data_IF_111501572344
#
_entry.id   IF_111501572344
#
_cell.length_a   1.000
_cell.length_b   1.000
_cell.length_c   1.000
_cell.angle_alpha   90.00
_cell.angle_beta   90.00
_cell.angle_gamma   90.00
#
_symmetry.space_group_name_H-M   'P 1'
#
loop_
_entity.id
_entity.type
_entity.pdbx_description
1 polymer ?
#
# COMPACT_ATOMS: atom_id res chain seq x y z
N UNK A 1 -35.85 5.29 -23.18
CA UNK A 1 -35.06 5.03 -22.16
C UNK A 1 -33.98 3.64 -22.14
N UNK A 2 -32.79 3.96 -22.19
CA UNK A 2 -31.72 2.78 -22.16
C UNK A 2 -31.66 2.50 -21.13
N UNK A 3 -32.14 1.00 -20.98
CA UNK A 3 -31.64 0.60 -19.56
C UNK A 3 -30.22 0.01 -19.42
N UNK A 4 -29.29 0.66 -18.68
CA UNK A 4 -28.00 -0.14 -18.58
C UNK A 4 -27.93 -1.11 -17.58
N UNK A 5 -27.73 -2.62 -18.25
CA UNK A 5 -27.75 -3.61 -17.47
C UNK A 5 -26.76 -2.72 -15.98
N UNK A 6 -26.94 -3.36 -15.09
CA UNK A 6 -26.56 -3.59 -13.59
C UNK A 6 -25.47 -4.45 -13.46
N UNK A 7 -24.63 -4.16 -13.38
CA UNK A 7 -23.48 -5.58 -13.11
C UNK A 7 -23.81 -5.94 -11.60
N UNK A 8 -24.24 -7.18 -11.67
CA UNK A 8 -23.61 -8.04 -10.05
C UNK A 8 -22.37 -7.57 -9.46
N UNK A 9 -22.12 -7.22 -8.00
CA UNK A 9 -20.57 -6.92 -7.76
C UNK A 9 -20.97 -7.40 -6.42
N UNK A 10 -20.22 -8.64 -5.81
CA UNK A 10 -20.57 -9.05 -4.08
C UNK A 10 -19.03 -8.11 -3.15
N UNK A 11 -19.91 -8.22 -1.97
CA UNK A 11 -18.87 -7.91 -1.11
C UNK A 11 -18.62 -8.80 -0.15
N UNK A 12 -17.63 -8.90 0.53
CA UNK A 12 -16.64 -9.78 1.90
C UNK A 12 -18.59 -10.18 2.54
N UNK A 13 -19.36 -9.46 2.32
CA UNK A 13 -20.69 -9.67 3.68
C UNK A 13 -20.88 -10.51 3.13
N UNK A 14 -21.26 -10.75 1.84
CA UNK A 14 -22.34 -11.71 0.48
C UNK A 14 -21.67 -13.16 0.84
N UNK A 15 -20.23 -12.84 0.74
CA UNK A 15 -19.68 -14.17 0.24
C UNK A 15 -18.63 -14.45 1.28
N UNK A 16 -18.28 -15.82 1.17
CA UNK A 16 -17.00 -16.68 1.51
C UNK A 16 -16.32 -17.27 0.97
N UNK A 17 -14.77 -17.19 1.34
CA UNK A 17 -13.82 -18.23 0.54
C UNK A 17 -14.65 -19.64 0.25
N UNK A 18 -14.55 -20.08 -0.66
CA UNK A 18 -14.39 -22.07 -0.45
C UNK A 18 -13.63 -22.73 -0.31
N UNK A 19 -13.19 -23.43 0.66
CA UNK A 19 -11.99 -24.35 1.56
C UNK A 19 -11.77 -25.32 0.13
N UNK A 20 -10.46 -25.24 -0.01
CA UNK A 20 -9.82 -25.91 -0.59
C UNK A 20 -8.89 -27.11 0.17
N UNK A 21 -8.28 -28.12 -0.21
CA UNK A 21 -7.79 -29.53 0.09
C UNK A 21 -6.24 -28.65 0.41
N UNK A 22 -5.31 -28.65 1.86
CA UNK A 22 -4.27 -28.42 1.88
C UNK A 22 -3.44 -29.27 2.51
N UNK A 23 -1.95 -29.36 2.03
CA UNK A 23 -1.26 -30.17 2.68
C UNK A 23 -0.45 -29.53 3.53
N UNK A 24 -0.56 -27.97 3.58
CA UNK A 24 0.38 -27.09 4.50
C UNK A 24 -0.27 -26.46 5.68
N UNK A 25 0.78 -26.70 6.94
CA UNK A 25 -0.17 -26.51 8.39
C UNK A 25 -0.25 -24.75 7.80
N UNK A 26 -1.05 -24.02 8.93
CA UNK A 26 -1.01 -22.51 9.11
C UNK A 26 0.47 -21.79 9.16
N UNK A 27 1.50 -22.62 10.24
CA UNK A 27 2.68 -22.25 10.60
C UNK A 27 3.34 -22.52 9.41
N UNK A 28 3.29 -23.10 8.34
CA UNK A 28 3.92 -23.24 6.99
C UNK A 28 3.67 -22.49 5.93
N UNK A 29 2.88 -21.69 6.03
CA UNK A 29 2.16 -20.83 4.64
C UNK A 29 2.91 -19.76 4.35
N UNK A 30 3.68 -19.36 3.13
CA UNK A 30 4.29 -18.30 3.08
C UNK A 30 3.22 -17.18 2.26
N UNK A 31 3.22 -16.02 2.49
CA UNK A 31 2.08 -15.31 2.12
C UNK A 31 2.70 -14.18 1.58
N UNK A 32 4.56 -14.22 1.08
CA UNK A 32 5.03 -13.75 0.13
C UNK A 32 4.56 -13.54 -0.87
N UNK A 33 4.62 -11.70 -1.50
CA UNK A 33 4.33 -11.53 -3.07
C UNK A 33 5.24 -11.03 -3.63
N UNK A 34 5.52 -10.90 -4.99
CA UNK A 34 5.84 -9.99 -5.89
C UNK A 34 5.35 -8.56 -6.17
N UNK A 35 5.09 -7.31 -5.58
CA UNK A 35 4.94 -6.33 -5.93
C UNK A 35 4.91 -5.42 -6.84
N UNK A 36 6.42 -5.68 -7.86
CA UNK A 36 6.73 -5.40 -8.64
C UNK A 36 7.62 -6.50 -9.04
N UNK A 37 8.74 -6.31 -10.36
CA UNK A 37 9.43 -7.34 -11.12
C UNK A 37 10.66 -7.31 -9.70
N UNK A 38 11.18 -6.13 -9.03
CA UNK A 38 11.96 -6.03 -8.34
C UNK A 38 11.86 -5.49 -6.57
N UNK A 39 10.38 -5.68 -6.56
CA UNK A 39 9.96 -5.17 -5.17
C UNK A 39 8.97 -6.38 -4.36
N UNK A 40 9.37 -7.21 -3.58
CA UNK A 40 8.91 -8.61 -2.32
C UNK A 40 8.28 -7.54 -1.14
N UNK A 41 7.47 -8.33 -0.85
CA UNK A 41 7.19 -8.10 0.38
C UNK A 41 6.52 -9.57 1.23
N UNK A 42 6.50 -9.57 2.39
CA UNK A 42 6.70 -10.85 3.42
C UNK A 42 5.34 -10.97 3.67
N UNK A 43 4.23 -10.07 3.95
CA UNK A 43 2.73 -10.35 3.54
C UNK A 43 2.24 -9.19 2.59
N UNK A 44 0.65 -9.56 2.30
CA UNK A 44 0.23 -8.91 0.79
C UNK A 44 -0.44 -7.82 1.67
N UNK A 45 -0.13 -6.81 2.48
CA UNK A 45 -0.79 -5.74 3.03
C UNK A 45 0.20 -3.97 2.59
N UNK A 46 -0.71 -3.41 2.62
CA UNK A 46 -0.40 -1.99 2.01
C UNK A 46 -1.12 -1.26 2.90
N UNK A 47 -0.66 -0.08 2.99
CA UNK A 47 -1.95 0.92 3.96
C UNK A 47 -1.61 2.34 3.07
N UNK A 48 -3.25 2.54 2.86
CA UNK A 48 -3.91 3.71 2.33
C UNK A 48 -3.02 4.74 2.47
N UNK A 49 -3.28 5.39 1.25
CA UNK A 49 -2.26 6.98 1.27
C UNK A 49 -3.38 8.14 1.97
N UNK A 50 -3.71 7.72 2.86
CA UNK A 50 -4.74 8.92 3.54
C UNK A 50 -4.32 9.25 4.61
N UNK A 51 -4.46 11.14 4.86
CA UNK A 51 -4.16 11.67 6.11
C UNK A 51 -4.36 10.95 7.67
N UNK A 52 -5.57 10.47 7.11
CA UNK A 52 -5.92 9.86 8.69
C UNK A 52 -5.92 8.57 9.03
N UNK A 53 -4.78 7.96 7.83
CA UNK A 53 -4.16 6.76 7.97
C UNK A 53 -2.48 6.52 8.09
N UNK A 54 -2.11 6.73 6.77
CA UNK A 54 -0.56 6.62 6.65
C UNK A 54 0.29 7.66 6.85
N UNK A 55 0.61 7.79 7.82
CA UNK A 55 2.14 8.97 8.18
C UNK A 55 3.29 7.66 8.47
N UNK A 56 4.55 8.65 8.64
CA UNK A 56 5.95 7.82 9.10
C UNK A 56 5.03 6.23 10.07
N UNK A 57 4.77 6.47 11.38
CA UNK A 57 3.73 6.00 12.01
C UNK A 57 4.01 4.43 11.51
N UNK A 58 2.09 4.49 10.95
CA UNK A 58 1.97 3.52 10.20
C UNK A 58 2.97 2.73 9.48
N UNK A 59 3.56 3.86 8.20
CA UNK A 59 4.27 3.08 7.82
C UNK A 59 5.30 2.28 8.23
N UNK A 60 6.26 2.73 9.47
CA UNK A 60 7.30 1.97 9.58
C UNK A 60 6.38 0.81 10.69
N UNK A 61 5.37 0.72 11.12
CA UNK A 61 4.73 -0.41 11.78
C UNK A 61 3.84 -1.40 10.95
N UNK A 62 3.65 -1.47 9.70
CA UNK A 62 3.44 -2.22 8.24
C UNK A 62 4.63 -2.71 8.08
N UNK A 63 5.72 -1.77 7.79
CA UNK A 63 6.90 -2.25 6.85
C UNK A 63 7.50 -3.53 8.10
N UNK A 64 7.36 -2.85 9.64
CA UNK A 64 8.40 -4.28 10.53
C UNK A 64 7.34 -5.38 10.20
N UNK A 65 6.19 -5.49 10.07
CA UNK A 65 4.96 -6.39 10.04
C UNK A 65 5.72 -7.48 8.51
N UNK A 66 6.35 -6.52 7.93
CA UNK A 66 6.49 -6.91 6.33
C UNK A 66 5.69 -6.31 4.98
N UNK A 67 5.01 -5.88 5.25
CA UNK A 67 4.23 -4.90 4.37
C UNK A 67 4.86 -3.90 3.87
N UNK A 68 4.15 -2.25 3.48
CA UNK A 68 4.41 -1.40 2.93
C UNK A 68 3.56 -0.56 3.46
N UNK A 69 3.56 1.02 3.70
CA UNK A 69 2.99 2.00 3.68
C UNK A 69 3.40 2.81 2.39
N UNK A 70 2.06 4.13 2.54
CA UNK A 70 2.18 4.76 1.03
C UNK A 70 1.80 6.01 2.15
N UNK A 71 2.65 6.39 2.36
CA UNK A 71 2.63 8.06 2.39
C UNK A 71 1.63 8.84 1.55
N UNK A 72 0.81 9.59 2.00
CA UNK A 72 -0.54 10.18 1.45
C UNK A 72 0.22 11.58 1.40
N UNK A 73 -0.36 12.68 0.06
CA UNK A 73 0.25 13.82 -0.28
C UNK A 73 -0.53 15.12 0.17
N UNK A 74 -1.28 15.08 1.06
CA UNK A 74 -2.32 15.67 1.47
C UNK A 74 -1.40 16.85 2.98
N UNK A 75 -0.45 16.88 2.34
CA UNK A 75 1.34 17.37 2.75
C UNK A 75 1.81 18.47 1.72
N UNK A 76 2.13 19.56 2.47
CA UNK A 76 3.79 19.75 1.26
C UNK A 76 4.34 19.04 1.35
N UNK A 77 5.10 19.18 0.13
CA UNK A 77 6.83 18.65 -0.59
C UNK A 77 7.40 18.08 0.74
N UNK A 78 7.62 19.49 1.40
CA UNK A 78 8.91 19.53 2.66
C UNK A 78 8.53 18.48 3.82
N UNK A 79 6.98 18.52 4.16
CA UNK A 79 6.33 17.55 5.30
C UNK A 79 6.07 16.06 4.41
N UNK A 80 6.17 15.82 3.43
CA UNK A 80 6.09 14.55 3.41
C UNK A 80 7.30 13.92 2.67
N UNK A 81 8.12 14.41 2.26
CA UNK A 81 10.09 14.03 2.76
C UNK A 81 10.47 13.57 3.74
N UNK A 82 9.73 14.42 5.04
CA UNK A 82 10.58 14.28 5.81
C UNK A 82 9.82 12.86 6.52
N UNK A 83 8.26 12.50 6.28
CA UNK A 83 7.83 11.28 6.82
C UNK A 83 8.61 10.08 6.10
N UNK A 84 8.64 9.89 4.66
CA UNK A 84 9.24 9.39 3.82
C UNK A 84 10.96 8.61 4.43
N UNK A 85 11.71 10.22 4.83
CA UNK A 85 12.80 9.78 5.23
C UNK A 85 12.79 9.16 6.76
N UNK A 86 11.57 9.67 7.56
CA UNK A 86 11.95 8.65 9.06
C UNK A 86 11.40 6.79 8.46
N UNK A 87 10.67 6.61 7.66
CA UNK A 87 10.58 5.44 7.43
C UNK A 87 11.72 4.64 7.18
N UNK A 88 12.67 5.37 5.97
CA UNK A 88 14.10 5.03 5.15
C UNK A 88 15.06 4.67 6.35
N UNK A 89 14.88 5.57 7.60
CA UNK A 89 16.35 5.32 8.53
C UNK A 89 15.73 4.14 9.32
N UNK A 90 14.82 3.71 9.12
CA UNK A 90 14.40 2.46 9.85
C UNK A 90 15.04 1.26 8.54
N UNK A 91 15.70 1.15 6.98
CA UNK A 91 15.62 0.93 6.42
C UNK A 91 14.33 -0.37 5.81
N UNK A 92 13.17 0.19 6.05
CA UNK A 92 12.43 0.07 5.32
C UNK A 92 11.63 0.39 4.39
N UNK A 93 10.87 -0.34 3.21
CA UNK A 93 10.12 0.33 2.00
C UNK A 93 8.97 1.04 2.53
N UNK A 94 8.98 2.03 1.67
CA UNK A 94 7.52 3.06 1.74
C UNK A 94 7.38 3.64 0.26
N UNK A 95 5.99 3.52 0.26
CA UNK A 95 5.92 4.13 -1.05
C UNK A 95 4.94 5.52 -0.93
N UNK A 96 5.18 6.36 -1.89
CA UNK A 96 4.26 7.92 -1.33
C UNK A 96 3.63 8.04 -3.01
N UNK A 97 2.38 9.13 -2.46
CA UNK A 97 1.48 9.14 -3.29
C UNK A 97 1.94 10.21 -3.88
N UNK A 98 1.96 10.89 -5.55
CA UNK A 98 1.45 11.39 -5.86
C UNK A 98 1.01 11.88 -7.34
N UNK A 99 0.32 13.34 -7.61
CA UNK A 99 -0.68 13.46 -8.84
C UNK A 99 -0.20 13.46 -9.49
N UNK A 100 -1.20 13.03 -10.88
CA UNK A 100 -0.97 13.01 -11.93
C UNK A 100 -0.79 13.66 -13.20
N UNK A 101 -1.05 14.86 -12.78
CA UNK A 101 -0.86 16.24 -13.10
C UNK A 101 0.34 17.06 -13.21
N UNK A 102 1.13 17.90 -14.22
CA UNK A 102 2.41 18.14 -14.70
C UNK A 102 2.93 18.81 -13.04
N UNK A 103 2.01 19.41 -12.11
CA UNK A 103 2.09 20.68 -11.30
C UNK A 103 3.34 19.35 -10.09
N UNK A 104 2.27 18.24 -10.19
CA UNK A 104 2.98 17.07 -9.49
C UNK A 104 4.18 16.40 -9.71
N UNK A 105 4.96 16.34 -10.69
CA UNK A 105 5.76 16.25 -11.39
C UNK A 105 7.25 16.37 -10.50
N UNK A 106 6.61 17.59 -9.92
CA UNK A 106 8.12 18.49 -9.38
C UNK A 106 8.30 17.66 -7.78
N UNK A 107 7.29 17.36 -7.49
CA UNK A 107 6.63 16.15 -6.04
C UNK A 107 7.29 15.03 -5.95
N UNK A 108 7.18 14.44 -7.55
CA UNK A 108 7.72 13.21 -7.54
C UNK A 108 9.10 13.30 -7.36
N UNK A 109 10.13 14.43 -8.34
CA UNK A 109 11.46 14.30 -8.55
C UNK A 109 11.95 14.63 -7.05
N UNK A 110 11.29 15.52 -6.33
CA UNK A 110 11.92 16.27 -4.78
C UNK A 110 11.85 15.08 -4.07
N UNK A 111 10.81 13.75 -4.13
CA UNK A 111 10.50 12.59 -3.11
C UNK A 111 11.52 11.59 -3.85
N UNK A 112 12.36 11.74 -4.61
CA UNK A 112 13.15 10.42 -5.04
C UNK A 112 14.59 10.95 -5.35
N UNK A 113 14.92 12.27 -4.59
CA UNK A 113 15.84 12.90 -4.45
C UNK A 113 16.24 12.14 -2.86
#
# INVERSE_FOLDING_TARGET
>A
MIMVPIKEALTFDDVTLAPKYSEILPSEVNTSINLTKNLKLKIPLLSSAMDTVTESNMAIAIGKAGGIGVIHRNLDIQKQILEIKKVKKQKLLVGAAVGASIAEFDRAKAILK
#
